data_IF_596346174587
#
_entry.id   IF_596346174587
#
_cell.length_a   1.000
_cell.length_b   1.000
_cell.length_c   1.000
_cell.angle_alpha   90.00
_cell.angle_beta   90.00
_cell.angle_gamma   90.00
#
_symmetry.space_group_name_H-M   'P 1'
#
loop_
_entity.id
_entity.type
_entity.pdbx_description
1 polymer ?
#
# COMPACT_ATOMS: atom_id res chain seq x y z
N UNK A 1 -2.77 -8.70 13.35
CA UNK A 1 -3.70 -8.25 11.95
C UNK A 1 -3.37 -9.45 10.86
N UNK A 2 -3.96 -9.75 9.66
CA UNK A 2 -3.78 -10.62 9.21
C UNK A 2 -3.86 -9.81 7.83
N UNK A 3 -3.22 -9.31 6.80
CA UNK A 3 -3.09 -9.00 5.97
C UNK A 3 -2.82 -9.99 4.98
N UNK A 4 -3.95 -10.17 3.59
CA UNK A 4 -4.08 -10.98 2.61
C UNK A 4 -4.42 -10.39 0.88
N UNK A 5 -3.59 -11.09 0.26
CA UNK A 5 -3.51 -10.85 -0.84
C UNK A 5 -5.23 -10.40 -1.65
N UNK A 6 -5.05 -9.58 -2.44
CA UNK A 6 -6.37 -8.82 -2.71
C UNK A 6 -6.80 -8.13 -2.10
N UNK A 7 -6.53 -7.64 -0.59
CA UNK A 7 -7.57 -6.97 0.02
C UNK A 7 -6.68 -5.36 -0.57
N UNK A 8 -8.17 -4.57 -0.54
CA UNK A 8 -7.83 -3.33 -0.77
C UNK A 8 -7.06 -2.11 0.09
N UNK A 9 -6.56 -1.57 0.36
CA UNK A 9 -5.60 -0.37 1.04
C UNK A 9 -6.19 1.05 0.59
N UNK A 10 -6.49 1.38 1.74
CA UNK A 10 -6.93 2.64 2.11
C UNK A 10 -6.40 3.62 2.56
N UNK A 11 -6.21 4.91 2.65
CA UNK A 11 -5.79 5.82 3.40
C UNK A 11 -6.56 6.01 5.15
N UNK A 12 -6.01 6.55 5.92
CA UNK A 12 -6.81 6.92 7.31
C UNK A 12 -8.12 7.80 6.95
N UNK A 13 -8.56 8.59 5.84
CA UNK A 13 -9.43 9.49 5.10
C UNK A 13 -10.46 7.99 4.37
N UNK A 14 -9.84 6.67 4.28
CA UNK A 14 -10.78 6.23 3.43
C UNK A 14 -10.27 5.97 1.63
N UNK A 15 -9.59 7.05 1.04
CA UNK A 15 -9.34 7.10 -0.05
C UNK A 15 -8.76 6.03 -0.45
N UNK A 16 -8.51 5.17 -1.55
CA UNK A 16 -8.10 4.11 -2.01
C UNK A 16 -6.53 4.54 -2.76
N UNK A 17 -5.95 3.61 -2.07
CA UNK A 17 -4.10 3.64 -2.45
C UNK A 17 -3.99 2.67 -3.10
N UNK A 18 -4.11 1.34 -2.42
CA UNK A 18 -3.92 0.29 -3.85
C UNK A 18 -4.43 -1.08 -3.54
N UNK A 19 -4.04 -2.23 -3.90
CA UNK A 19 -4.34 -3.74 -3.73
C UNK A 19 -3.38 -4.49 -3.33
N UNK A 20 -3.48 -5.12 -2.54
CA UNK A 20 -2.45 -5.72 -1.87
C UNK A 20 -1.98 -7.06 -2.81
N UNK A 21 -0.98 -7.21 -3.31
CA UNK A 21 -0.72 -8.29 -4.33
C UNK A 21 0.35 -9.28 -2.94
N UNK A 22 1.12 -8.91 -2.53
CA UNK A 22 1.35 -9.92 -1.15
C UNK A 22 1.92 -9.18 -0.30
N UNK A 23 2.46 -10.06 0.95
CA UNK A 23 2.99 -9.28 1.84
C UNK A 23 4.47 -9.56 2.14
N UNK A 24 5.90 -9.29 2.31
CA UNK A 24 7.11 -9.55 2.05
C UNK A 24 7.76 -8.77 3.32
N UNK A 25 8.00 -9.65 4.72
CA UNK A 25 8.68 -9.72 5.54
C UNK A 25 7.76 -8.20 6.03
N UNK A 26 8.04 -7.17 6.77
CA UNK A 26 7.36 -5.42 6.95
C UNK A 26 6.91 -4.72 5.91
N UNK A 27 6.97 -5.25 5.07
CA UNK A 27 6.21 -4.56 3.80
C UNK A 27 4.85 -5.10 3.01
N UNK A 28 4.19 -4.38 2.55
CA UNK A 28 2.92 -4.70 1.69
C UNK A 28 3.37 -4.40 0.73
N UNK A 29 3.35 -5.28 -0.47
CA UNK A 29 3.60 -4.96 -1.88
C UNK A 29 2.31 -5.07 -2.46
N UNK A 30 2.00 -4.05 -3.30
CA UNK A 30 0.97 -3.57 -3.71
C UNK A 30 1.14 -4.22 -5.41
N UNK A 31 0.00 -4.17 -6.37
CA UNK A 31 -0.03 -4.94 -7.22
C UNK A 31 0.51 -3.86 -8.17
N UNK A 32 0.82 -3.64 -9.61
CA UNK A 32 1.32 -2.86 -10.45
C UNK A 32 0.39 -1.72 -10.88
N UNK A 33 -1.10 -2.42 -11.37
CA UNK A 33 -2.40 -1.92 -11.19
C UNK A 33 -2.26 -0.41 -10.77
N UNK A 34 -2.45 -0.81 -9.41
CA UNK A 34 -2.47 -0.03 -8.07
C UNK A 34 -1.69 0.73 -7.54
N UNK A 35 0.22 0.66 -8.34
CA UNK A 35 1.12 0.90 -7.54
C UNK A 35 1.92 2.53 -8.12
N UNK A 36 0.64 3.50 -8.76
CA UNK A 36 1.11 5.00 -9.14
C UNK A 36 0.99 5.20 -10.14
N UNK A 37 0.81 6.29 -10.47
CA UNK A 37 0.09 7.26 -11.65
C UNK A 37 1.13 7.39 -12.39
N UNK A 38 1.56 7.80 -13.66
CA UNK A 38 2.58 8.37 -14.90
C UNK A 38 4.14 7.73 -14.25
N UNK A 39 4.99 8.04 -14.22
CA UNK A 39 6.09 7.88 -13.90
C UNK A 39 6.45 6.51 -13.06
N UNK A 40 5.74 6.02 -12.38
CA UNK A 40 5.55 5.30 -11.79
C UNK A 40 4.61 3.75 -11.99
N UNK A 41 3.83 3.74 -12.95
CA UNK A 41 3.27 3.17 -13.50
C UNK A 41 3.76 1.80 -14.22
N UNK A 42 3.10 0.71 -13.79
CA UNK A 42 3.84 -0.62 -14.10
C UNK A 42 5.00 -1.17 -13.23
N UNK A 43 5.35 -0.41 -11.88
CA UNK A 43 6.02 -0.62 -10.98
C UNK A 43 5.37 -1.41 -9.91
N UNK A 44 5.62 -2.43 -9.13
CA UNK A 44 5.35 -2.45 -7.47
C UNK A 44 6.00 -1.93 -6.91
N UNK A 45 4.79 -1.31 -5.77
CA UNK A 45 5.31 -0.26 -5.25
C UNK A 45 5.12 -0.72 -3.47
N UNK A 46 5.77 -0.57 -2.56
CA UNK A 46 5.69 -1.37 -1.18
C UNK A 46 5.31 -0.26 -0.16
N UNK A 47 4.51 -0.44 0.54
CA UNK A 47 4.00 0.19 1.87
C UNK A 47 4.34 -0.60 3.33
N UNK A 48 5.51 0.25 3.86
CA UNK A 48 5.89 -0.04 5.29
C UNK A 48 4.60 -0.62 6.47
N UNK A 49 4.63 -1.87 6.39
CA UNK A 49 3.45 -2.41 7.46
C UNK A 49 2.97 -1.93 8.76
N UNK A 50 3.97 -0.64 8.90
CA UNK A 50 3.79 0.32 10.14
C UNK A 50 3.31 1.01 10.03
N UNK A 51 2.66 1.36 8.83
CA UNK A 51 1.61 2.44 8.66
C UNK A 51 0.41 2.01 8.35
N UNK A 52 0.18 0.24 8.95
CA UNK A 52 -1.25 -0.04 9.20
C UNK A 52 -1.87 0.33 10.61
N UNK A 53 -2.94 1.00 10.21
CA UNK A 53 -3.47 1.45 11.51
C UNK A 53 -4.80 -0.08 12.06
N UNK A 54 -5.28 -0.20 11.07
CA UNK A 54 -6.36 -1.52 11.45
C UNK A 54 -6.18 -1.97 10.17
N UNK A 55 -7.13 -3.32 10.37
CA UNK A 55 -7.55 -4.44 9.38
C UNK A 55 -9.64 -4.56 9.68
N UNK A 56 -9.73 -4.32 8.53
CA UNK A 56 -11.37 -4.83 8.76
C UNK A 56 -11.96 -5.32 7.39
N UNK A 57 -12.51 -6.45 7.86
CA UNK A 57 -12.81 -7.24 6.56
C UNK A 57 -12.31 -7.71 5.65
N UNK A 58 -11.89 -7.19 4.15
CA UNK A 58 -11.29 -7.05 3.09
C UNK A 58 -10.26 -6.25 3.24
N UNK A 59 -10.05 -5.19 3.95
CA UNK A 59 -9.79 -3.62 4.14
C UNK A 59 -8.59 -3.77 4.97
N UNK A 60 -7.87 -2.66 4.38
CA UNK A 60 -6.62 -2.57 5.16
C UNK A 60 -6.64 -0.77 5.11
N UNK A 61 -6.49 0.06 6.50
CA UNK A 61 -6.77 0.81 6.78
C UNK A 61 -5.25 1.38 7.28
N UNK A 62 -4.72 2.42 6.74
CA UNK A 62 -3.33 3.12 6.94
C UNK A 62 -3.34 4.23 8.15
N UNK A 63 -3.18 4.60 8.45
CA UNK A 63 -2.51 5.78 9.36
C UNK A 63 -2.29 7.08 9.07
N UNK A 64 -2.30 7.03 7.47
CA UNK A 64 -2.01 8.41 6.63
C UNK A 64 -2.90 8.20 5.81
N UNK A 65 -3.48 9.76 5.52
CA UNK A 65 -4.36 9.57 4.41
C UNK A 65 -4.00 9.09 3.09
N UNK A 66 -4.75 9.22 2.15
CA UNK A 66 -4.29 8.94 0.65
C UNK A 66 -3.53 9.26 0.30
N UNK A 67 -3.46 10.69 0.06
CA UNK A 67 -2.23 11.15 -0.66
C UNK A 67 -1.32 11.71 -0.08
N UNK A 68 -1.18 11.61 1.76
CA UNK A 68 0.37 11.34 2.26
C UNK A 68 0.89 9.74 1.87
N UNK A 69 0.17 8.46 2.57
CA UNK A 69 0.33 7.55 1.89
C UNK A 69 1.13 6.99 0.96
N UNK A 70 0.51 7.82 -0.26
CA UNK A 70 1.32 7.73 -1.76
C UNK A 70 2.50 7.86 -2.05
N UNK A 71 2.83 8.98 -1.29
CA UNK A 71 4.09 9.36 -0.48
C UNK A 71 5.25 8.65 0.09
N UNK A 72 5.01 7.70 0.87
CA UNK A 72 5.04 6.80 1.55
C UNK A 72 5.74 5.83 1.14
N UNK A 73 5.20 5.48 -0.65
CA UNK A 73 5.35 3.72 -0.76
C UNK A 73 6.80 3.87 -1.40
N UNK A 74 7.47 2.92 -1.35
CA UNK A 74 8.93 2.32 -1.89
C UNK A 74 8.80 1.71 -2.99
N UNK A 75 9.72 1.71 -3.82
CA UNK A 75 10.28 0.64 -4.56
C UNK A 75 10.65 -0.62 -3.86
N UNK A 76 11.10 -1.65 -5.19
CA UNK A 76 11.15 -2.66 -4.29
C UNK A 76 12.59 -2.96 -3.78
N UNK A 77 14.03 -1.95 -3.93
CA UNK A 77 15.09 -1.81 -3.60
C UNK A 77 14.51 -0.90 -2.21
N UNK A 78 13.44 -0.59 -1.55
CA UNK A 78 12.99 0.12 -0.74
C UNK A 78 13.52 1.42 -0.75
N UNK A 79 13.90 2.08 -1.69
CA UNK A 79 14.12 3.61 -2.18
C UNK A 79 12.57 3.97 -2.24
N UNK A 80 12.18 5.65 -1.79
CA UNK A 80 11.52 6.28 -2.15
C UNK A 80 11.13 6.00 -3.33
N UNK A 81 9.84 6.55 -3.59
CA UNK A 81 9.17 6.87 -5.21
C UNK A 81 9.40 7.95 -5.89
#
# INVERSE_FOLDING_TARGET
>A
MVIKEHMEVIGADGVHVGTVDKVEGGRIKLTKKDSGEGAHKGHHHFIKRSLVAEVEGNTVRLSANGDVAVTMEQEESAKPV
#
